data_IF_442666054975
#
_entry.id   IF_442666054975
#
_cell.length_a   1.000
_cell.length_b   1.000
_cell.length_c   1.000
_cell.angle_alpha   90.00
_cell.angle_beta   90.00
_cell.angle_gamma   90.00
#
_symmetry.space_group_name_H-M   'P 1'
#
loop_
_entity.id
_entity.type
_entity.pdbx_description
1 polymer ?
#
# COMPACT_ATOMS: atom_id res chain seq x y z
N UNK A 1 65.91 -49.29 -3.95
CA UNK A 1 64.88 -49.30 -3.79
C UNK A 1 64.64 -48.23 -2.75
N UNK A 2 64.53 -47.23 -2.70
CA UNK A 2 63.79 -45.88 -1.88
C UNK A 2 62.78 -46.03 -1.59
N UNK A 3 61.94 -46.17 -0.48
CA UNK A 3 60.38 -46.64 -0.39
C UNK A 3 60.57 -44.87 -0.06
N UNK A 4 60.02 -43.59 -1.23
CA UNK A 4 59.28 -42.29 -0.85
C UNK A 4 58.20 -42.33 0.31
N UNK A 5 58.40 -42.05 1.36
CA UNK A 5 57.56 -41.73 2.36
C UNK A 5 56.66 -40.66 1.47
N UNK A 6 55.45 -40.51 1.24
CA UNK A 6 54.53 -39.61 1.07
C UNK A 6 54.45 -38.24 2.15
N UNK A 7 54.72 -36.82 1.99
CA UNK A 7 54.72 -35.70 2.85
C UNK A 7 53.65 -35.75 3.52
N UNK A 8 53.55 -36.24 4.70
CA UNK A 8 52.43 -35.88 6.31
C UNK A 8 51.60 -34.91 6.05
N UNK A 9 51.91 -33.50 5.02
CA UNK A 9 51.16 -32.65 4.89
C UNK A 9 50.24 -32.92 3.84
N UNK A 10 50.65 -33.85 3.10
CA UNK A 10 50.01 -33.96 1.97
C UNK A 10 48.84 -35.18 2.13
N UNK A 11 49.09 -35.93 3.02
CA UNK A 11 48.70 -36.90 3.51
C UNK A 11 47.45 -36.51 4.75
N UNK A 12 47.21 -35.29 5.51
CA UNK A 12 46.86 -35.15 6.44
C UNK A 12 45.35 -33.95 5.23
N UNK A 13 46.41 -33.29 4.57
CA UNK A 13 45.39 -32.94 3.39
C UNK A 13 44.46 -33.93 2.71
N UNK A 14 44.89 -34.25 2.12
CA UNK A 14 43.97 -35.98 1.46
C UNK A 14 42.65 -36.59 2.28
N UNK A 15 43.40 -36.50 3.68
CA UNK A 15 42.15 -36.88 4.54
C UNK A 15 41.50 -35.91 5.33
N UNK A 16 41.46 -34.65 4.73
CA UNK A 16 40.12 -34.18 5.97
C UNK A 16 39.63 -33.62 4.29
N UNK A 17 40.48 -33.61 3.09
CA UNK A 17 39.37 -33.45 1.99
C UNK A 17 38.31 -34.48 1.78
N UNK A 18 38.70 -35.65 1.60
CA UNK A 18 38.09 -36.98 2.33
C UNK A 18 36.73 -37.00 3.30
N UNK A 19 37.27 -36.18 4.31
CA UNK A 19 36.72 -36.33 5.75
C UNK A 19 35.34 -35.48 5.09
N UNK A 20 35.77 -34.06 4.92
CA UNK A 20 34.97 -33.40 4.61
C UNK A 20 33.44 -33.39 3.23
N UNK A 21 33.96 -34.29 2.27
CA UNK A 21 32.88 -34.98 1.30
C UNK A 21 32.23 -35.92 2.23
N UNK A 22 32.81 -36.53 2.61
CA UNK A 22 32.03 -37.37 3.32
C UNK A 22 31.02 -36.78 4.61
N UNK A 23 31.24 -35.90 5.16
CA UNK A 23 30.42 -35.30 5.91
C UNK A 23 29.62 -34.22 5.30
N UNK A 24 29.92 -33.68 3.98
CA UNK A 24 28.63 -33.24 3.13
C UNK A 24 27.83 -34.55 2.73
N UNK A 25 28.02 -35.38 2.37
CA UNK A 25 27.29 -36.54 2.06
C UNK A 25 26.31 -36.97 2.87
N UNK A 26 26.96 -37.22 4.18
CA UNK A 26 26.11 -37.91 5.66
C UNK A 26 24.89 -36.46 5.96
N UNK A 27 25.81 -35.23 5.43
CA UNK A 27 24.27 -34.24 5.75
C UNK A 27 23.37 -34.56 4.46
N UNK A 28 23.91 -34.73 3.23
CA UNK A 28 22.54 -34.59 2.05
C UNK A 28 21.83 -35.40 2.26
N UNK A 29 22.50 -36.86 2.87
CA UNK A 29 21.54 -37.72 3.14
C UNK A 29 20.27 -37.58 4.86
N UNK A 30 20.76 -37.17 5.13
CA UNK A 30 19.54 -36.66 6.25
C UNK A 30 18.39 -35.44 5.42
N UNK A 31 17.85 -36.39 4.44
CA UNK A 31 16.18 -35.70 4.24
C UNK A 31 15.38 -34.90 5.15
N UNK A 32 15.94 -35.26 6.27
CA UNK A 32 14.72 -34.46 7.73
C UNK A 32 15.57 -33.68 8.76
N UNK A 33 16.15 -32.80 7.56
CA UNK A 33 16.12 -31.55 8.88
C UNK A 33 15.32 -30.94 9.31
N UNK A 34 13.98 -31.19 8.95
CA UNK A 34 13.06 -30.56 9.25
C UNK A 34 12.61 -31.16 10.15
N UNK A 35 12.74 -32.35 10.92
CA UNK A 35 12.52 -33.04 12.37
C UNK A 35 13.21 -32.23 13.20
N UNK A 36 14.13 -31.80 13.19
CA UNK A 36 14.92 -31.17 14.10
C UNK A 36 14.04 -29.55 14.06
N UNK A 37 13.60 -29.04 13.36
CA UNK A 37 12.58 -27.87 13.81
C UNK A 37 11.35 -28.14 14.71
N UNK A 38 11.44 -27.51 15.62
CA UNK A 38 9.76 -28.01 17.19
C UNK A 38 8.96 -28.02 15.96
N UNK A 39 7.61 -28.65 16.03
CA UNK A 39 6.38 -28.39 15.42
C UNK A 39 6.19 -27.43 16.54
N UNK A 40 5.67 -26.11 15.78
CA UNK A 40 4.63 -25.01 16.44
C UNK A 40 3.21 -25.73 17.09
N UNK A 41 3.72 -26.31 18.25
CA UNK A 41 2.25 -26.88 18.83
C UNK A 41 0.97 -25.63 18.82
N UNK A 42 -0.30 -25.84 17.70
CA UNK A 42 -1.25 -25.01 17.67
C UNK A 42 -1.64 -25.24 18.69
N UNK A 43 -1.48 -23.97 20.04
CA UNK A 43 -2.54 -24.04 21.08
C UNK A 43 -3.92 -23.91 20.39
N UNK A 44 -4.50 -24.90 20.30
CA UNK A 44 -5.93 -24.37 20.26
C UNK A 44 -6.69 -23.94 21.54
N UNK A 45 -7.38 -22.66 21.54
CA UNK A 45 -7.99 -21.74 22.59
C UNK A 45 -9.20 -22.01 22.02
N UNK A 46 -9.55 -23.25 22.71
CA UNK A 46 -11.11 -23.32 22.86
C UNK A 46 -11.77 -22.07 23.69
N UNK A 47 -12.46 -21.43 22.48
CA UNK A 47 -13.01 -20.19 23.23
C UNK A 47 -14.62 -20.61 23.34
N UNK A 48 -15.06 -20.78 24.44
CA UNK A 48 -16.29 -21.02 24.84
C UNK A 48 -17.30 -19.64 24.86
N UNK A 49 -18.03 -19.91 23.08
CA UNK A 49 -19.00 -18.51 23.58
C UNK A 49 -20.29 -18.62 24.57
N UNK A 50 -19.93 -18.24 25.64
CA UNK A 50 -21.34 -17.64 26.23
C UNK A 50 -21.93 -16.91 25.68
N UNK A 51 -23.68 -17.19 25.56
CA UNK A 51 -24.37 -16.38 24.75
C UNK A 51 -24.63 -15.46 25.67
N UNK A 52 -24.72 -14.26 25.10
CA UNK A 52 -24.56 -13.03 26.09
C UNK A 52 -26.12 -12.30 26.10
N UNK A 53 -26.62 -12.31 26.73
CA UNK A 53 -28.20 -12.43 27.55
C UNK A 53 -28.79 -11.21 26.84
N UNK A 54 -30.00 -11.36 25.68
CA UNK A 54 -30.50 -10.00 24.93
C UNK A 54 -30.98 -8.10 25.80
N UNK A 55 -30.22 -7.50 25.45
CA UNK A 55 -30.13 -6.05 25.86
C UNK A 55 -31.70 -5.86 25.53
N UNK A 56 -32.82 -5.01 26.13
CA UNK A 56 -33.53 -4.20 26.08
C UNK A 56 -33.48 -3.53 24.80
N UNK A 57 -34.48 -3.45 23.97
CA UNK A 57 -34.38 -2.40 23.07
C UNK A 57 -34.62 -1.33 23.44
N UNK A 58 -34.06 -0.01 22.41
CA UNK A 58 -34.02 1.15 23.15
C UNK A 58 -35.54 1.50 22.57
N UNK A 59 -36.30 2.59 23.33
CA UNK A 59 -37.40 3.39 23.05
C UNK A 59 -37.71 3.90 21.65
N UNK A 60 -38.55 3.73 21.01
CA UNK A 60 -38.80 4.48 19.54
C UNK A 60 -38.78 6.40 19.53
N UNK A 61 -37.99 6.82 18.91
CA UNK A 61 -38.24 8.20 18.60
C UNK A 61 -39.32 8.71 18.14
N UNK A 62 -39.86 9.57 19.32
CA UNK A 62 -40.82 10.20 18.92
C UNK A 62 -40.69 10.99 17.41
N UNK A 63 -41.44 11.11 16.87
CA UNK A 63 -41.22 12.12 15.14
C UNK A 63 -41.43 13.43 15.92
N UNK A 64 -40.28 13.96 15.05
CA UNK A 64 -40.41 15.70 15.40
C UNK A 64 -41.24 16.64 14.36
N UNK A 65 -42.55 17.44 15.52
CA UNK A 65 -43.81 18.14 14.71
C UNK A 65 -43.58 19.01 13.66
N UNK A 66 -44.82 18.94 12.73
CA UNK A 66 -43.98 19.65 11.31
C UNK A 66 -44.13 21.01 11.35
N UNK A 67 -42.98 21.27 10.40
CA UNK A 67 -42.99 22.17 9.87
C UNK A 67 -43.94 23.98 9.87
N UNK A 68 -44.31 24.63 10.46
CA UNK A 68 -45.03 25.55 10.37
C UNK A 68 -45.00 26.68 9.10
N UNK A 69 -45.78 26.44 7.92
CA UNK A 69 -45.58 27.37 6.79
C UNK A 69 -46.14 28.59 7.22
N UNK A 70 -45.18 29.73 6.74
CA UNK A 70 -44.93 31.22 6.98
C UNK A 70 -46.38 31.31 5.45
N UNK A 71 -47.11 31.98 5.31
CA UNK A 71 -48.27 32.33 4.94
C UNK A 71 -47.41 33.53 3.42
N UNK A 72 -48.03 33.61 2.18
CA UNK A 72 -48.25 34.22 1.36
C UNK A 72 -49.65 34.71 1.24
N UNK A 73 -50.19 35.51 0.22
CA UNK A 73 -49.54 36.98 -0.21
C UNK A 73 -50.48 37.86 -0.16
N UNK A 74 -49.83 38.81 -0.94
CA UNK A 74 -50.86 40.30 -1.12
C UNK A 74 -49.63 41.45 -2.39
N UNK A 75 -50.55 41.32 -3.68
CA UNK A 75 -49.76 42.03 -5.02
C UNK A 75 -50.09 43.53 -5.36
N UNK A 76 -50.35 44.42 -6.27
CA UNK A 76 -48.92 44.94 -6.81
C UNK A 76 -49.56 46.44 -6.58
N UNK A 77 -48.59 47.32 -7.38
CA UNK A 77 -48.65 47.82 -8.49
C UNK A 77 -48.10 48.71 -9.32
N UNK A 78 -48.11 48.60 -10.59
CA UNK A 78 -47.95 49.66 -11.46
C UNK A 78 -46.64 49.76 -12.10
N UNK A 79 -46.13 49.60 -13.42
CA UNK A 79 -45.29 49.81 -14.24
C UNK A 79 -45.94 51.89 -14.65
N UNK A 80 -44.44 51.99 -15.14
CA UNK A 80 -44.90 52.62 -16.63
C UNK A 80 -43.02 52.72 -17.60
N UNK A 81 -43.47 52.26 -18.39
CA UNK A 81 -42.49 52.24 -19.81
C UNK A 81 -41.75 53.50 -19.88
N UNK A 82 -40.43 53.86 -20.12
CA UNK A 82 -39.86 54.32 -21.18
C UNK A 82 -38.77 53.37 -21.88
N UNK A 83 -38.95 53.50 -23.23
CA UNK A 83 -37.62 52.95 -24.28
C UNK A 83 -36.56 53.84 -24.53
N UNK A 84 -35.66 53.07 -24.66
CA UNK A 84 -34.69 53.83 -26.19
C UNK A 84 -32.89 53.17 -26.12
N UNK A 85 -32.73 52.92 -27.68
CA UNK A 85 -31.35 52.00 -27.91
C UNK A 85 -30.34 52.56 -27.65
N UNK A 86 -29.11 51.74 -27.92
CA UNK A 86 -27.62 51.44 -27.47
C UNK A 86 -26.99 52.55 -28.48
N UNK A 87 -25.63 53.37 -28.76
CA UNK A 87 -24.65 52.47 -28.97
C UNK A 87 -23.20 53.02 -28.32
N UNK A 88 -21.46 52.54 -28.72
CA UNK A 88 -21.13 51.61 -29.54
C UNK A 88 -20.19 50.78 -28.21
N UNK A 89 -19.49 49.94 -29.16
CA UNK A 89 -18.65 49.38 -28.24
C UNK A 89 -16.72 49.85 -28.76
N UNK A 90 -15.80 49.04 -27.49
CA UNK A 90 -14.87 49.27 -27.63
C UNK A 90 -13.90 48.57 -28.29
N UNK A 91 -12.77 48.73 -29.45
CA UNK A 91 -12.39 48.16 -30.11
C UNK A 91 -11.17 47.42 -29.51
N UNK A 92 -11.26 45.93 -30.55
CA UNK A 92 -10.58 44.53 -30.21
C UNK A 92 -9.43 45.07 -30.09
N UNK A 93 -8.28 44.83 -29.21
CA UNK A 93 -7.41 44.12 -28.78
C UNK A 93 -6.69 42.98 -29.76
N UNK A 94 -5.98 43.04 -31.01
CA UNK A 94 -5.50 42.10 -31.33
C UNK A 94 -4.21 40.89 -30.99
N UNK A 95 -4.55 39.96 -30.33
CA UNK A 95 -3.98 39.16 -30.27
C UNK A 95 -3.65 38.33 -30.87
N UNK A 96 -2.74 37.75 -31.57
CA UNK A 96 -1.88 36.53 -32.72
C UNK A 96 -2.82 35.87 -32.15
N UNK A 97 -3.72 35.45 -33.49
CA UNK A 97 -4.30 34.04 -33.07
C UNK A 97 -3.56 32.84 -34.11
N UNK A 98 -2.69 31.85 -33.42
CA UNK A 98 -2.25 30.70 -33.97
C UNK A 98 -3.31 29.57 -34.63
N UNK A 99 -3.15 29.73 -36.05
CA UNK A 99 -3.98 29.38 -36.65
C UNK A 99 -4.52 28.08 -36.37
N UNK A 100 -6.08 26.87 -36.74
CA UNK A 100 -6.20 25.90 -36.01
C UNK A 100 -6.01 25.07 -37.58
N UNK A 101 -4.95 23.89 -37.17
CA UNK A 101 -5.07 22.84 -37.86
C UNK A 101 -6.24 22.07 -37.94
N UNK A 102 -6.39 21.74 -39.92
CA UNK A 102 -7.34 21.27 -40.25
C UNK A 102 -8.06 20.05 -39.86
N UNK A 103 -9.14 19.64 -38.96
CA UNK A 103 -9.26 18.46 -38.26
C UNK A 103 -9.57 17.04 -39.08
N UNK A 104 -8.81 16.56 -38.95
CA UNK A 104 -9.04 15.03 -39.48
C UNK A 104 -10.16 14.43 -38.58
N UNK A 105 -11.05 13.77 -39.19
CA UNK A 105 -11.70 12.52 -39.01
C UNK A 105 -12.02 11.72 -37.63
N UNK A 106 -13.20 11.44 -37.14
CA UNK A 106 -13.53 10.59 -36.27
C UNK A 106 -12.79 9.45 -35.86
N UNK A 107 -12.46 9.62 -34.50
CA UNK A 107 -12.10 8.39 -33.87
C UNK A 107 -12.72 8.42 -32.30
N UNK A 108 -13.67 7.49 -32.38
CA UNK A 108 -14.66 7.27 -30.79
C UNK A 108 -13.48 7.11 -29.86
N UNK A 109 -13.06 7.96 -29.41
CA UNK A 109 -12.40 7.96 -27.92
C UNK A 109 -13.45 7.41 -26.63
N UNK A 110 -12.70 6.26 -26.57
CA UNK A 110 -13.89 5.65 -24.90
C UNK A 110 -13.60 6.78 -24.07
N UNK A 111 -14.74 6.84 -23.15
CA UNK A 111 -15.73 8.32 -22.31
C UNK A 111 -14.53 7.66 -21.14
N UNK A 112 -12.93 8.10 -21.07
CA UNK A 112 -12.71 8.53 -20.48
C UNK A 112 -13.35 9.22 -19.09
N UNK A 113 -14.01 8.80 -18.18
CA UNK A 113 -14.53 8.93 -17.03
C UNK A 113 -13.39 9.86 -16.22
N UNK A 114 -13.12 11.45 -15.73
CA UNK A 114 -12.54 12.08 -15.19
C UNK A 114 -12.85 10.73 -13.37
N UNK A 115 -11.74 10.18 -13.67
CA UNK A 115 -11.50 9.00 -12.13
C UNK A 115 -11.18 10.41 -10.79
N UNK A 116 -12.41 10.61 -10.01
CA UNK A 116 -12.26 11.27 -8.67
C UNK A 116 -11.34 10.74 -8.44
N UNK A 117 -10.03 11.22 -7.53
CA UNK A 117 -9.37 10.91 -6.49
C UNK A 117 -9.83 10.16 -5.73
N UNK A 118 -10.34 8.65 -5.42
CA UNK A 118 -10.60 8.21 -4.67
C UNK A 118 -9.40 8.15 -3.42
N UNK A 119 -9.61 9.08 -2.68
CA UNK A 119 -8.75 8.76 -1.20
C UNK A 119 -8.78 7.60 -1.05
N UNK A 120 -7.44 6.64 -1.87
CA UNK A 120 -6.73 5.52 -1.74
C UNK A 120 -7.12 4.71 -0.03
N UNK A 121 -7.81 4.41 1.04
CA UNK A 121 -7.87 3.89 1.90
C UNK A 121 -6.75 3.22 2.26
N UNK A 122 -6.20 3.29 3.46
CA UNK A 122 -4.78 2.91 3.40
C UNK A 122 -4.67 1.55 3.45
N UNK A 123 -3.44 0.54 2.78
CA UNK A 123 -4.33 -0.52 2.47
C UNK A 123 -2.17 -1.04 1.04
N UNK A 124 -2.28 -2.64 1.81
CA UNK A 124 -1.25 -3.26 1.09
C UNK A 124 -1.80 -3.77 -0.59
N UNK A 125 -1.59 -4.11 -1.52
CA UNK A 125 -1.42 -4.77 -2.26
C UNK A 125 -0.89 -5.19 -3.27
N UNK A 126 -0.90 -5.62 -4.17
CA UNK A 126 -0.08 -6.72 -5.44
C UNK A 126 -0.43 -6.43 -6.47
N UNK A 127 -0.03 -6.32 -7.31
CA UNK A 127 0.03 -5.95 -8.82
C UNK A 127 0.97 -7.01 -9.77
N UNK A 128 0.72 -7.48 -11.01
CA UNK A 128 1.26 -7.76 -11.49
C UNK A 128 1.40 -7.57 -13.16
N UNK A 129 2.79 -6.35 -13.43
CA UNK A 129 2.56 -5.96 -14.97
C UNK A 129 3.07 -4.41 -14.46
N UNK A 130 3.43 -3.62 -16.03
CA UNK A 130 4.07 -2.53 -15.86
C UNK A 130 4.22 -1.56 -14.99
N UNK A 131 5.47 -1.30 -14.04
CA UNK A 131 5.69 -0.42 -13.29
C UNK A 131 5.90 0.95 -14.08
N UNK A 132 4.75 1.76 -13.29
CA UNK A 132 4.42 3.01 -13.89
C UNK A 132 3.90 3.95 -12.79
N UNK A 133 5.83 4.55 -12.72
CA UNK A 133 5.22 5.25 -11.34
C UNK A 133 5.12 7.13 -11.75
N UNK A 134 3.07 6.90 -10.68
CA UNK A 134 2.73 8.05 -10.84
C UNK A 134 3.27 9.21 -10.07
N UNK A 135 3.18 10.59 -10.65
CA UNK A 135 3.68 11.86 -10.19
C UNK A 135 3.11 12.00 -8.79
N UNK A 136 3.94 12.22 -7.92
CA UNK A 136 3.20 12.33 -6.16
C UNK A 136 2.11 13.77 -6.67
N UNK A 137 0.82 13.41 -6.15
CA UNK A 137 -0.14 14.20 -5.56
C UNK A 137 -0.21 15.05 -4.70
N UNK A 138 -0.84 16.35 -4.71
CA UNK A 138 -0.77 17.39 -4.05
C UNK A 138 -0.98 17.20 -2.33
N UNK A 139 -0.17 16.97 -1.31
CA UNK A 139 -0.11 16.73 -0.06
C UNK A 139 1.16 14.89 0.22
N UNK A 140 1.04 14.06 -0.92
CA UNK A 140 1.75 13.45 -0.87
C UNK A 140 3.65 13.39 -0.90
N UNK A 141 4.13 12.35 0.17
CA UNK A 141 5.54 12.42 1.33
C UNK A 141 6.45 12.87 -0.49
N UNK A 142 7.28 13.48 -0.36
CA UNK A 142 8.50 13.33 -1.82
C UNK A 142 9.36 12.21 -1.94
N UNK A 143 9.78 12.42 -3.13
CA UNK A 143 10.03 10.78 -3.54
C UNK A 143 11.32 10.43 -2.75
N UNK A 144 12.50 11.18 -2.49
CA UNK A 144 13.15 11.15 -1.31
C UNK A 144 13.34 10.29 0.12
N UNK A 145 11.36 10.84 0.64
CA UNK A 145 11.04 10.64 1.85
C UNK A 145 10.64 9.28 1.84
N UNK A 146 10.14 8.86 0.56
CA UNK A 146 9.56 7.60 0.15
C UNK A 146 10.50 6.44 -0.02
N UNK A 147 11.61 6.52 -0.56
CA UNK A 147 12.38 5.69 -0.53
C UNK A 147 13.88 5.64 0.64
N UNK A 148 13.69 6.51 2.04
CA UNK A 148 13.83 6.70 3.35
C UNK A 148 13.04 5.66 3.86
N UNK A 149 12.23 5.96 3.87
CA UNK A 149 11.25 5.05 4.78
C UNK A 149 11.18 3.29 4.03
N UNK A 150 11.02 3.09 2.53
CA UNK A 150 11.06 1.76 2.34
C UNK A 150 12.09 1.30 2.93
N UNK A 151 13.25 1.79 2.69
CA UNK A 151 14.45 1.46 3.23
C UNK A 151 14.79 0.93 4.66
N UNK A 152 14.11 1.72 5.18
CA UNK A 152 13.84 1.33 6.71
C UNK A 152 12.96 0.01 6.80
N UNK A 153 11.68 0.27 6.56
CA UNK A 153 11.05 -1.12 6.25
C UNK A 153 12.06 -2.17 5.74
N UNK A 154 12.54 -1.92 4.69
CA UNK A 154 13.41 -3.34 4.43
C UNK A 154 14.05 -3.77 5.12
N UNK A 155 14.81 -2.80 5.73
CA UNK A 155 15.93 -3.31 6.71
C UNK A 155 14.78 -4.05 7.90
N UNK A 156 14.35 -4.26 8.24
CA UNK A 156 13.18 -4.84 8.90
C UNK A 156 12.22 -5.92 8.33
N UNK A 157 12.03 -6.22 7.12
CA UNK A 157 11.58 -7.57 6.59
C UNK A 157 12.37 -8.07 5.98
N UNK A 158 12.06 -9.57 6.67
CA UNK A 158 12.01 -10.69 6.82
C UNK A 158 11.53 -11.60 5.91
N UNK A 159 12.39 -11.49 4.32
CA UNK A 159 11.71 -12.29 3.49
C UNK A 159 12.61 -12.51 2.37
N UNK A 160 12.82 -13.83 1.64
CA UNK A 160 13.67 -14.37 0.83
C UNK A 160 13.12 -13.56 -0.60
N UNK A 161 13.67 -12.30 -1.04
CA UNK A 161 13.13 -11.50 -1.76
C UNK A 161 14.06 -12.23 -3.36
N UNK A 162 15.07 -13.23 -2.82
CA UNK A 162 15.63 -13.74 -3.90
C UNK A 162 14.68 -14.69 -4.76
N UNK A 163 14.27 -14.88 -3.90
CA UNK A 163 12.97 -15.97 -4.50
C UNK A 163 11.93 -15.09 -5.48
N UNK A 164 11.74 -14.38 -5.27
CA UNK A 164 11.36 -13.59 -6.78
C UNK A 164 11.54 -12.55 -7.44
N UNK A 165 13.46 -13.06 -7.59
CA UNK A 165 13.85 -12.10 -8.88
C UNK A 165 13.37 -13.41 -9.99
N UNK A 166 13.07 -12.11 -11.27
CA UNK A 166 12.42 -12.52 -12.33
C UNK A 166 10.80 -12.49 -12.47
N UNK A 167 10.17 -12.09 -11.70
CA UNK A 167 8.60 -12.07 -11.49
C UNK A 167 8.39 -10.59 -11.36
N UNK A 168 7.53 -10.65 -12.32
CA UNK A 168 6.69 -9.15 -12.16
C UNK A 168 6.09 -8.58 -11.10
N UNK A 169 5.82 -9.09 -10.16
CA UNK A 169 5.10 -9.04 -8.56
C UNK A 169 5.39 -7.39 -8.27
N UNK A 170 4.48 -6.27 -8.41
CA UNK A 170 4.57 -5.28 -7.61
C UNK A 170 3.91 -5.11 -6.44
N UNK A 171 4.79 -5.36 -5.33
CA UNK A 171 3.94 -4.54 -3.79
C UNK A 171 3.79 -2.87 -3.89
N UNK A 172 2.47 -2.90 -3.66
CA UNK A 172 1.84 -1.47 -3.97
C UNK A 172 1.50 -1.29 -1.97
N UNK A 173 1.97 -0.25 -1.05
CA UNK A 173 1.39 -0.05 -0.44
C UNK A 173 0.82 1.27 0.02
N UNK A 174 -0.72 1.70 0.06
CA UNK A 174 -1.08 3.30 0.61
C UNK A 174 -1.37 3.04 2.19
N UNK A 175 -0.61 4.38 2.35
CA UNK A 175 -0.44 4.54 3.77
C UNK A 175 -0.63 5.77 4.20
N UNK A 176 -0.99 6.09 6.03
CA UNK A 176 -1.51 7.41 5.95
C UNK A 176 -0.63 7.67 7.17
N UNK A 177 0.52 8.56 7.04
CA UNK A 177 1.51 8.97 8.17
C UNK A 177 0.63 10.02 8.63
N UNK A 178 1.38 9.83 10.65
CA UNK A 178 0.89 10.70 11.16
C UNK A 178 1.79 11.36 11.41
N UNK A 179 1.76 12.68 12.29
CA UNK A 179 3.09 13.54 12.44
C UNK A 179 4.28 12.82 13.36
N UNK A 180 3.89 12.34 14.13
CA UNK A 180 5.11 11.56 15.03
C UNK A 180 5.54 10.19 14.31
N UNK A 181 4.90 10.00 12.84
CA UNK A 181 5.60 9.01 12.00
C UNK A 181 5.19 7.52 12.36
N UNK A 182 3.90 7.47 13.23
CA UNK A 182 3.09 6.52 13.02
C UNK A 182 2.09 6.40 11.99
N UNK A 183 1.82 4.90 11.77
CA UNK A 183 0.82 5.10 10.53
C UNK A 183 -0.55 4.87 11.21
N UNK A 184 -1.59 5.47 10.51
CA UNK A 184 -2.87 5.39 10.65
C UNK A 184 -3.55 4.24 10.56
N UNK A 185 -4.77 3.63 11.00
CA UNK A 185 -5.68 2.64 11.07
C UNK A 185 -5.01 1.24 11.67
N UNK A 186 -5.12 0.21 10.52
CA UNK A 186 -5.13 -1.25 11.00
C UNK A 186 -3.56 -1.28 10.31
N UNK A 187 -2.92 -0.61 10.25
CA UNK A 187 -1.26 -0.59 9.39
C UNK A 187 -0.73 -0.22 11.34
N UNK A 188 -1.05 0.66 12.07
CA UNK A 188 -0.85 1.20 13.51
C UNK A 188 0.06 -0.06 14.03
N UNK A 189 1.17 0.49 14.50
CA UNK A 189 2.09 -0.52 15.23
C UNK A 189 1.06 -1.01 16.69
N UNK A 190 0.73 -0.89 17.21
CA UNK A 190 -0.13 -1.04 18.44
C UNK A 190 -1.72 -1.24 18.23
N UNK A 191 -2.17 -1.80 16.49
CA UNK A 191 -3.57 -1.82 16.50
C UNK A 191 -3.15 -3.80 16.24
N UNK A 192 -4.78 -3.94 16.73
CA UNK A 192 -5.26 -5.81 16.61
C UNK A 192 -3.96 -6.07 15.44
N UNK A 193 -3.56 -7.45 15.19
CA UNK A 193 -3.60 -8.12 14.34
C UNK A 193 -4.46 -8.67 13.35
N UNK A 194 -5.06 -7.76 12.69
CA UNK A 194 -5.95 -8.23 11.15
C UNK A 194 -5.01 -7.81 9.97
N UNK A 195 -4.70 -8.51 9.62
CA UNK A 195 -4.15 -8.71 8.30
C UNK A 195 -5.45 -8.63 7.00
N UNK A 196 -6.80 -8.97 7.00
CA UNK A 196 -7.75 -8.49 6.03
C UNK A 196 -8.05 -7.08 6.35
N UNK A 197 -8.01 -6.48 7.42
CA UNK A 197 -8.36 -5.13 7.31
C UNK A 197 -6.93 -4.39 6.79
N UNK A 198 -5.69 -4.67 7.02
CA UNK A 198 -4.92 -4.09 5.92
C UNK A 198 -3.92 -4.43 4.75
N UNK A 199 -4.64 -5.34 4.44
CA UNK A 199 -4.24 -6.29 3.13
C UNK A 199 -5.63 -6.54 2.04
N UNK A 200 -5.24 -5.45 1.15
CA UNK A 200 -6.63 -5.67 0.76
C UNK A 200 -7.03 -7.07 -0.34
N UNK A 201 -8.44 -7.55 -0.41
CA UNK A 201 -8.66 -8.80 -0.55
C UNK A 201 -7.48 -9.92 -0.02
N UNK A 202 -7.41 -9.94 0.99
CA UNK A 202 -6.37 -10.87 1.85
C UNK A 202 -6.76 -12.47 1.69
N UNK A 203 -8.24 -12.84 2.42
CA UNK A 203 -9.03 -13.54 2.72
C UNK A 203 -9.29 -14.54 0.88
N UNK A 204 -9.01 -13.75 -0.15
CA UNK A 204 -8.89 -14.05 -1.10
C UNK A 204 -7.45 -14.85 -1.94
N UNK A 205 -6.54 -14.44 -1.27
CA UNK A 205 -4.99 -14.63 -1.54
C UNK A 205 -5.26 -15.91 -1.35
N UNK A 206 -4.04 -16.71 -2.67
CA UNK A 206 -4.09 -18.47 -2.55
C UNK A 206 -2.97 -18.28 -1.59
N UNK A 207 -2.86 -19.51 -0.34
CA UNK A 207 -1.79 -19.74 0.19
C UNK A 207 -0.65 -19.60 -0.81
N UNK A 208 0.31 -19.53 0.09
CA UNK A 208 1.69 -19.38 -0.93
C UNK A 208 2.24 -18.06 -0.39
N UNK A 209 3.24 -17.69 -1.53
CA UNK A 209 4.71 -16.91 -1.49
C UNK A 209 4.76 -15.73 -1.26
N UNK A 210 2.91 -15.15 -2.00
CA UNK A 210 2.50 -13.85 -2.25
C UNK A 210 2.03 -13.67 -0.89
N UNK A 211 0.89 -14.65 -0.27
CA UNK A 211 0.32 -13.78 1.06
C UNK A 211 1.67 -14.00 1.73
N UNK A 212 2.17 -15.04 2.33
CA UNK A 212 3.33 -14.72 3.26
C UNK A 212 4.23 -13.26 3.09
N UNK A 213 4.31 -13.07 1.61
CA UNK A 213 5.71 -11.43 1.07
C UNK A 213 4.90 -10.61 1.90
N UNK A 214 3.14 -10.71 1.94
CA UNK A 214 2.56 -9.54 2.18
C UNK A 214 2.35 -9.55 3.89
N UNK A 215 2.37 -10.59 4.65
CA UNK A 215 1.77 -10.54 6.22
C UNK A 215 3.30 -9.89 6.71
N UNK A 216 4.30 -10.67 6.20
CA UNK A 216 5.73 -10.36 6.45
C UNK A 216 5.98 -8.67 6.25
N UNK A 217 5.64 -8.33 4.97
CA UNK A 217 5.66 -6.85 5.04
C UNK A 217 5.24 -6.12 6.16
N UNK A 218 3.83 -6.47 5.83
CA UNK A 218 2.94 -5.47 7.11
C UNK A 218 3.39 -5.39 8.58
N UNK A 219 4.05 -7.16 8.78
CA UNK A 219 4.64 -6.78 9.82
C UNK A 219 5.72 -5.95 10.13
N UNK A 220 6.93 -5.80 9.48
CA UNK A 220 8.23 -5.29 8.90
C UNK A 220 7.59 -3.61 8.72
N UNK A 221 6.76 -3.26 8.44
CA UNK A 221 5.87 -1.51 8.36
C UNK A 221 5.73 -1.61 9.57
N UNK A 222 4.98 -2.55 11.04
CA UNK A 222 4.47 -2.07 12.47
C UNK A 222 5.60 -2.21 13.18
N UNK A 223 6.68 -2.93 12.40
CA UNK A 223 8.11 -3.14 13.24
C UNK A 223 8.84 -2.17 12.83
N UNK A 224 8.90 -1.08 12.13
CA UNK A 224 9.86 -0.27 11.51
C UNK A 224 9.04 1.10 12.15
N UNK A 225 7.67 1.28 12.49
CA UNK A 225 7.44 2.54 13.17
C UNK A 225 8.27 2.81 14.63
N UNK A 226 8.06 4.45 15.04
CA UNK A 226 8.09 5.33 14.21
C UNK A 226 9.02 5.62 13.07
N UNK A 227 8.34 5.66 12.05
CA UNK A 227 9.35 6.25 10.88
C UNK A 227 9.47 7.57 10.74
N UNK A 228 10.90 7.62 9.71
CA UNK A 228 12.08 8.28 10.30
C UNK A 228 11.55 9.22 9.02
N UNK A 229 10.58 10.49 9.42
CA UNK A 229 10.29 11.58 8.36
C UNK A 229 11.26 12.92 8.74
N UNK A 230 11.59 13.34 7.68
CA UNK A 230 12.06 14.67 7.59
C UNK A 230 11.97 15.88 8.37
N UNK A 231 12.79 16.92 9.07
CA UNK A 231 11.94 17.81 9.30
C UNK A 231 10.97 18.41 9.10
N UNK A 232 9.20 19.00 10.07
CA UNK A 232 8.00 19.54 9.21
C UNK A 232 8.26 20.72 8.33
N UNK A 233 7.68 20.44 6.67
CA UNK A 233 7.90 21.04 6.16
C UNK A 233 6.52 21.76 5.91
N UNK A 234 6.37 22.32 6.85
CA UNK A 234 4.68 23.16 6.85
C UNK A 234 3.49 22.79 6.23
N UNK A 235 3.45 21.55 6.16
CA UNK A 235 2.36 20.69 5.11
C UNK A 235 1.84 20.10 5.87
N UNK A 236 0.03 19.99 6.27
CA UNK A 236 -0.87 19.38 7.07
C UNK A 236 -0.36 17.93 7.48
N UNK A 237 -1.05 17.46 8.42
CA UNK A 237 -0.72 16.25 9.14
C UNK A 237 -2.27 16.11 9.00
N UNK A 238 -2.55 14.29 9.14
CA UNK A 238 -2.03 13.33 8.29
C UNK A 238 -1.32 13.33 6.69
N UNK A 239 -0.28 12.35 6.47
CA UNK A 239 0.08 12.71 5.22
C UNK A 239 -0.04 11.51 4.30
N UNK A 240 -0.55 11.38 3.24
CA UNK A 240 -0.64 10.01 2.47
C UNK A 240 0.63 9.61 1.56
N UNK A 241 1.20 8.66 1.74
CA UNK A 241 1.90 8.39 1.21
C UNK A 241 2.05 6.91 0.61
N UNK A 242 2.41 6.88 -1.35
CA UNK A 242 2.18 5.15 -1.41
C UNK A 242 4.11 4.64 -2.18
N UNK A 243 3.74 3.68 -1.10
CA UNK A 243 5.15 2.92 -1.75
C UNK A 243 4.83 1.98 -2.77
N UNK A 244 5.57 2.03 -4.01
CA UNK A 244 5.53 0.76 -4.79
C UNK A 244 6.98 0.32 -5.53
N UNK A 245 7.29 -1.15 -5.44
CA UNK A 245 8.17 -1.22 -5.39
C UNK A 245 8.58 -3.07 -5.92
N UNK A 246 9.23 -3.33 -7.10
CA UNK A 246 9.38 -4.68 -7.02
C UNK A 246 10.05 -5.54 -6.34
N UNK A 247 9.87 -7.07 -5.45
CA UNK A 247 10.41 -7.34 -3.90
C UNK A 247 11.82 -8.34 -4.77
N UNK A 248 11.73 -8.20 -6.02
CA UNK A 248 12.95 -8.77 -6.95
C UNK A 248 13.81 -7.92 -7.44
N UNK A 249 13.92 -6.62 -6.89
CA UNK A 249 14.47 -5.61 -7.26
C UNK A 249 15.61 -5.14 -5.96
N UNK A 250 15.03 -6.00 -4.54
CA UNK A 250 15.77 -5.56 -3.42
C UNK A 250 17.16 -5.90 -3.62
#
# INVERSE_FOLDING_TARGET
>A
MHSVMPDRRLMAALALSALLHVLVTLILQIESLSALIPERTERSMEVEVIPEPLKPEPPKPVAPPPPQEPPLPETPPEAPKVQTAPPPPPLPIQRPQLQPAPLAEKSKAPKSEPAKPALQSPGLSTDTGTFTRSAPAAGELSQNIQDKVLAQVVRMWHFNSAALRGSDIILSASLLVNRDGTLSGPMHKDAPWNPDAAIRGYSRLPEGTTKQMMETFLVALRMAQPLQLPPDDGKPWPRHMMLRFKPGDL
#
